data_IF_530904914067
#
_entry.id   IF_530904914067
#
_cell.length_a   1.000
_cell.length_b   1.000
_cell.length_c   1.000
_cell.angle_alpha   90.00
_cell.angle_beta   90.00
_cell.angle_gamma   90.00
#
_symmetry.space_group_name_H-M   'P 1'
#
loop_
_entity.id
_entity.type
_entity.pdbx_description
1 polymer ?
#
# COMPACT_ATOMS: atom_id res chain seq x y z
N UNK A 1 6.46 15.78 -17.16
CA UNK A 1 7.07 16.56 -15.24
C UNK A 1 6.43 17.68 -14.72
N UNK A 2 6.17 18.99 -16.22
CA UNK A 2 5.91 19.78 -15.16
C UNK A 2 4.13 19.77 -14.44
N UNK A 3 3.78 18.90 -14.90
CA UNK A 3 2.07 18.75 -14.72
C UNK A 3 2.00 17.71 -14.00
N UNK A 4 3.10 16.86 -13.35
CA UNK A 4 3.07 16.18 -12.29
C UNK A 4 3.18 17.06 -10.84
N UNK A 5 4.32 17.39 -11.11
CA UNK A 5 4.27 18.92 -10.20
C UNK A 5 2.70 19.33 -9.71
N UNK A 6 2.23 19.74 -10.75
CA UNK A 6 1.19 20.74 -10.21
C UNK A 6 0.09 19.58 -9.72
N UNK A 7 -0.26 18.51 -9.65
CA UNK A 7 -0.97 17.97 -9.23
C UNK A 7 -0.55 17.06 -7.51
N UNK A 8 0.57 17.22 -6.94
CA UNK A 8 0.93 17.47 -6.01
C UNK A 8 1.12 18.04 -5.17
N UNK A 9 -0.02 19.11 -4.76
CA UNK A 9 0.00 19.74 -3.72
C UNK A 9 0.73 19.41 -2.02
N UNK A 10 1.83 20.05 -1.62
CA UNK A 10 2.76 19.64 -0.70
C UNK A 10 1.80 19.53 0.49
N UNK A 11 0.90 20.78 0.56
CA UNK A 11 -0.25 20.73 1.99
C UNK A 11 -0.46 19.32 2.16
N UNK A 12 -0.68 18.34 0.85
CA UNK A 12 -1.48 16.98 0.97
C UNK A 12 -1.38 15.40 1.43
N UNK A 13 0.48 15.65 1.56
CA UNK A 13 1.37 14.93 1.64
C UNK A 13 0.91 13.90 3.03
N UNK A 14 0.50 14.55 4.29
CA UNK A 14 0.60 14.04 5.69
C UNK A 14 -0.74 13.73 5.76
N UNK A 15 -1.96 13.75 5.05
CA UNK A 15 -3.11 12.69 5.37
C UNK A 15 -2.97 11.83 4.23
N UNK A 16 -3.13 10.52 4.76
CA UNK A 16 -3.08 8.64 4.20
C UNK A 16 -4.50 8.58 3.69
N UNK A 17 -5.51 9.42 3.85
CA UNK A 17 -6.18 8.95 2.63
C UNK A 17 -6.17 9.98 1.28
N UNK A 18 -5.55 10.71 1.12
CA UNK A 18 -4.87 11.48 0.07
C UNK A 18 -3.79 10.68 -1.02
N UNK A 19 -2.72 10.78 -0.11
CA UNK A 19 -1.39 9.96 -0.02
C UNK A 19 -1.66 8.47 -0.62
N UNK A 20 -2.12 7.98 0.12
CA UNK A 20 -2.29 6.16 0.30
C UNK A 20 -2.62 5.79 -1.50
N UNK A 21 -4.46 6.11 -1.70
CA UNK A 21 -4.76 6.31 -3.23
C UNK A 21 -3.63 6.42 -4.06
N UNK A 22 -3.18 7.50 -4.52
CA UNK A 22 -2.07 7.65 -5.12
C UNK A 22 -0.67 6.64 -5.38
N UNK A 23 -0.57 6.36 -4.47
CA UNK A 23 1.15 5.14 -3.64
C UNK A 23 0.82 4.33 -4.71
N UNK A 24 -0.62 3.51 -3.92
CA UNK A 24 -0.77 2.07 -4.27
C UNK A 24 -1.64 2.40 -6.21
N UNK A 25 -2.16 2.76 -6.67
CA UNK A 25 -2.21 3.55 -7.77
C UNK A 25 -0.99 3.67 -8.45
N UNK A 26 0.24 4.11 -8.22
CA UNK A 26 1.53 4.07 -8.84
C UNK A 26 2.09 2.60 -8.87
N UNK A 27 2.27 2.08 -7.80
CA UNK A 27 2.97 1.11 -7.29
C UNK A 27 2.33 -0.33 -8.58
N UNK A 28 0.63 0.11 -8.44
CA UNK A 28 -0.45 -0.95 -9.14
C UNK A 28 0.14 -1.33 -10.22
N UNK A 29 -0.25 0.36 -11.44
CA UNK A 29 0.18 0.60 -12.66
C UNK A 29 0.84 -0.06 -13.00
N UNK A 30 2.31 0.36 -12.36
CA UNK A 30 3.86 -0.25 -12.91
C UNK A 30 3.85 -1.80 -13.01
N UNK A 31 3.32 -2.14 -11.96
CA UNK A 31 3.01 -4.00 -11.83
C UNK A 31 2.35 -4.59 -13.01
N UNK A 32 0.94 -4.01 -13.14
CA UNK A 32 0.02 -4.30 -14.40
C UNK A 32 0.59 -4.07 -15.64
N UNK A 33 1.40 -2.86 -15.88
CA UNK A 33 2.39 -3.01 -17.09
C UNK A 33 3.02 -4.04 -17.14
N UNK A 34 4.05 -3.68 -16.48
CA UNK A 34 4.76 -4.79 -16.08
C UNK A 34 4.45 -6.28 -16.83
N UNK A 35 3.46 -6.74 -16.32
CA UNK A 35 2.61 -7.88 -16.23
C UNK A 35 2.24 -8.30 -18.05
N UNK A 36 1.76 -7.22 -18.46
CA UNK A 36 1.37 -6.90 -19.65
C UNK A 36 2.37 -7.63 -20.43
N UNK A 37 3.70 -6.80 -20.40
CA UNK A 37 4.52 -6.65 -21.20
C UNK A 37 5.51 -7.97 -21.34
N UNK A 38 5.31 -8.56 -20.62
CA UNK A 38 5.60 -9.75 -20.01
C UNK A 38 4.78 -11.44 -20.31
N UNK A 39 3.54 -10.96 -20.75
CA UNK A 39 2.72 -12.16 -20.96
C UNK A 39 2.12 -12.72 -20.19
N UNK A 40 2.76 -12.55 -18.69
CA UNK A 40 1.43 -12.87 -17.60
C UNK A 40 -0.14 -12.61 -17.58
N UNK A 41 -0.75 -13.83 -17.54
CA UNK A 41 -2.06 -13.82 -17.58
C UNK A 41 -3.10 -13.28 -16.09
N UNK A 42 -2.44 -13.55 -14.88
CA UNK A 42 -2.34 -13.06 -13.91
C UNK A 42 -1.54 -12.46 -12.48
N UNK A 43 -2.09 -11.34 -11.93
CA UNK A 43 -0.83 -10.43 -10.92
C UNK A 43 -2.13 -10.19 -9.58
N UNK A 44 -1.50 -10.64 -8.42
CA UNK A 44 -1.44 -10.09 -7.12
C UNK A 44 -0.95 -9.24 -6.52
N UNK A 45 -1.17 -8.71 -5.06
CA UNK A 45 -0.25 -7.65 -4.58
C UNK A 45 -0.18 -8.32 -2.79
N UNK A 46 1.06 -7.89 -2.21
CA UNK A 46 1.25 -8.02 -0.89
C UNK A 46 0.39 -6.56 -0.18
N UNK A 47 0.18 -6.14 -0.65
CA UNK A 47 -0.14 -4.56 -0.54
C UNK A 47 -1.93 -5.38 0.40
N UNK A 48 -2.42 -6.30 -0.29
CA UNK A 48 -3.54 -7.00 0.58
C UNK A 48 -3.43 -7.88 1.37
N UNK A 49 -1.89 -8.30 2.03
CA UNK A 49 -1.55 -8.33 3.58
C UNK A 49 -1.50 -7.51 4.62
N UNK A 50 -1.35 -6.42 4.36
CA UNK A 50 -1.71 -5.27 5.55
C UNK A 50 -2.80 -5.16 6.56
N UNK A 51 -2.54 -5.33 7.54
CA UNK A 51 -3.94 -5.06 8.54
C UNK A 51 -4.07 -3.44 8.29
N UNK A 52 -2.96 -2.77 8.24
CA UNK A 52 -3.09 -0.98 8.52
C UNK A 52 -3.47 -0.35 7.24
N UNK A 53 -3.66 -1.10 5.77
CA UNK A 53 -4.30 -0.73 4.36
C UNK A 53 -5.53 -0.62 4.12
N UNK A 54 -6.00 -0.07 3.38
CA UNK A 54 -7.39 -0.04 3.02
C UNK A 54 -7.56 -1.42 2.11
N UNK A 55 -7.99 -2.11 2.25
CA UNK A 55 -8.16 -3.13 1.53
C UNK A 55 -9.13 -3.07 0.23
N UNK A 56 -10.19 -2.24 0.52
CA UNK A 56 -11.03 -2.45 -0.66
C UNK A 56 -10.58 -1.26 -1.94
N UNK A 57 -10.19 -0.26 -1.42
CA UNK A 57 -9.65 0.53 -1.92
C UNK A 57 -8.66 -0.31 -2.62
N UNK A 58 -7.64 -0.54 -2.80
CA UNK A 58 -6.47 -1.79 -3.02
C UNK A 58 -7.30 -2.84 -4.31
N UNK A 59 -8.29 -3.59 -3.76
CA UNK A 59 -8.90 -4.16 -4.67
C UNK A 59 -9.56 -3.58 -5.83
N UNK A 60 -10.10 -2.05 -5.71
CA UNK A 60 -10.91 -1.50 -6.17
C UNK A 60 -9.37 -1.20 -7.88
N UNK A 61 -8.91 -0.54 -7.23
CA UNK A 61 -7.09 -0.08 -7.93
C UNK A 61 -7.50 -1.36 -8.60
N UNK A 62 -6.84 -2.62 -8.06
CA UNK A 62 -6.42 -3.94 -8.82
C UNK A 62 -7.62 -4.05 -10.16
N UNK A 63 -8.53 -4.05 -9.98
CA UNK A 63 -9.74 -4.44 -10.56
C UNK A 63 -9.96 -3.41 -12.02
N UNK A 64 -9.81 -2.14 -11.36
CA UNK A 64 -9.79 -1.02 -12.45
C UNK A 64 -8.58 -1.23 -13.69
N UNK A 65 -7.11 -1.58 -12.67
CA UNK A 65 -6.19 -1.78 -13.97
C UNK A 65 -6.15 -3.36 -14.66
N UNK A 66 -6.80 -4.22 -14.20
CA UNK A 66 -7.12 -5.45 -14.55
C UNK A 66 -7.65 -5.44 -15.90
N UNK A 67 -9.12 -4.63 -15.80
CA UNK A 67 -9.71 -4.32 -16.99
C UNK A 67 -8.80 -3.14 -18.00
N UNK A 68 -8.12 -2.29 -17.42
CA UNK A 68 -7.30 -1.66 -18.51
C UNK A 68 -5.90 -1.93 -19.20
N UNK A 69 -5.38 -2.94 -18.45
CA UNK A 69 -4.22 -3.94 -19.23
C UNK A 69 -4.38 -5.07 -19.39
N UNK A 70 -5.74 -5.85 -19.27
CA UNK A 70 -6.16 -7.19 -19.85
C UNK A 70 -5.22 -8.48 -18.95
N UNK A 71 -4.95 -8.27 -17.45
CA UNK A 71 -4.86 -9.38 -16.54
C UNK A 71 -5.54 -8.90 -15.57
N UNK A 72 -5.52 -10.32 -15.42
CA UNK A 72 -6.15 -11.06 -14.34
C UNK A 72 -5.57 -10.93 -12.63
N UNK A 73 -6.56 -9.60 -12.33
CA UNK A 73 -6.35 -9.48 -10.30
C UNK A 73 -7.13 -10.54 -9.39
N UNK A 74 -6.34 -11.22 -8.77
CA UNK A 74 -6.25 -12.76 -8.38
C UNK A 74 -6.25 -11.97 -6.78
N UNK A 75 -7.22 -12.01 -6.12
CA UNK A 75 -7.74 -11.33 -4.66
C UNK A 75 -7.85 -13.09 -3.69
N UNK A 76 -6.73 -13.04 -3.05
CA UNK A 76 -6.63 -14.23 -1.98
C UNK A 76 -8.32 -14.42 -1.02
N UNK A 77 -8.66 -15.53 -1.36
CA UNK A 77 -9.71 -15.47 -0.37
C UNK A 77 -9.13 -15.05 1.58
N UNK A 78 -8.52 -15.59 1.68
CA UNK A 78 -7.66 -15.46 2.91
C UNK A 78 -6.00 -15.37 3.21
N UNK A 79 -5.64 -14.68 3.84
CA UNK A 79 -4.64 -13.52 3.80
C UNK A 79 -4.03 -13.82 5.77
N UNK A 80 -3.20 -14.03 5.99
CA UNK A 80 -2.74 -14.68 7.14
C UNK A 80 -1.55 -13.27 7.70
N UNK A 81 -2.22 -12.99 8.26
CA UNK A 81 -1.59 -11.36 8.23
C UNK A 81 -0.16 -11.65 9.97
N UNK A 82 -0.53 -12.20 10.68
CA UNK A 82 -0.13 -12.69 11.83
C UNK A 82 0.46 -13.85 12.16
N UNK A 83 1.59 -13.99 11.06
CA UNK A 83 2.53 -15.52 11.25
C UNK A 83 3.59 -14.90 12.60
N UNK A 84 3.96 -15.72 13.37
CA UNK A 84 5.01 -15.58 14.27
C UNK A 84 6.22 -15.44 13.44
N UNK A 85 7.58 -14.38 13.77
CA UNK A 85 8.29 -13.41 12.92
C UNK A 85 9.21 -14.89 12.85
N UNK A 86 9.64 -15.88 13.92
CA UNK A 86 10.21 -16.64 13.71
C UNK A 86 11.60 -16.01 13.99
N UNK A 87 11.93 -14.81 14.60
CA UNK A 87 13.07 -13.97 14.91
C UNK A 87 13.59 -13.18 13.70
N UNK A 88 12.81 -12.88 13.02
CA UNK A 88 12.69 -11.85 11.84
C UNK A 88 11.84 -10.71 12.21
N UNK A 89 12.66 -9.52 11.84
CA UNK A 89 12.06 -8.24 11.79
C UNK A 89 11.06 -8.15 11.19
N UNK A 90 9.68 -7.93 12.06
CA UNK A 90 8.51 -7.58 10.99
C UNK A 90 7.71 -6.21 11.02
N UNK A 91 8.08 -5.58 9.99
CA UNK A 91 7.72 -4.55 9.57
C UNK A 91 6.34 -3.59 9.88
N UNK A 92 6.54 -2.63 10.83
CA UNK A 92 4.72 -2.16 11.04
C UNK A 92 4.32 -1.39 10.22
N UNK A 93 5.00 -0.72 9.22
CA UNK A 93 5.41 0.56 8.34
C UNK A 93 5.15 0.07 6.71
N UNK A 94 4.66 1.10 6.13
CA UNK A 94 3.92 0.13 4.68
C UNK A 94 5.23 0.65 3.54
N UNK A 95 6.73 1.54 4.32
CA UNK A 95 7.82 1.63 3.59
C UNK A 95 7.74 3.14 3.25
N UNK A 96 6.95 3.84 3.25
CA UNK A 96 6.84 5.23 3.15
C UNK A 96 7.32 6.31 4.37
N UNK A 97 8.35 7.16 4.68
CA UNK A 97 8.65 8.00 5.52
C UNK A 97 7.68 8.54 6.38
N UNK A 98 6.27 8.70 5.51
CA UNK A 98 4.82 9.04 6.60
C UNK A 98 4.24 8.14 7.50
N UNK A 99 4.63 6.77 6.74
CA UNK A 99 3.96 5.71 7.58
C UNK A 99 5.13 5.21 8.82
N UNK A 100 6.33 5.13 8.55
CA UNK A 100 7.07 5.64 9.47
C UNK A 100 6.82 6.47 10.44
N UNK A 101 7.09 7.45 10.45
CA UNK A 101 6.51 8.54 11.26
C UNK A 101 5.63 8.46 12.14
N UNK A 102 4.46 8.02 11.84
CA UNK A 102 3.01 7.81 12.26
C UNK A 102 3.23 6.42 13.28
N UNK A 103 4.53 6.02 12.77
CA UNK A 103 4.56 4.43 13.92
C UNK A 103 5.85 5.01 14.89
N UNK A 104 6.74 5.56 14.74
CA UNK A 104 6.91 6.12 15.94
C UNK A 104 6.06 7.29 16.19
N UNK A 105 5.55 8.20 16.56
CA UNK A 105 4.72 8.54 16.82
C UNK A 105 3.83 8.13 17.76
N UNK A 106 2.75 7.01 17.56
CA UNK A 106 2.23 5.89 18.42
C UNK A 106 2.86 5.56 19.32
N UNK A 107 4.10 4.80 18.87
CA UNK A 107 5.03 4.08 20.13
C UNK A 107 5.38 5.22 21.11
N UNK A 108 6.02 6.36 20.79
CA UNK A 108 6.29 7.08 21.78
C UNK A 108 5.53 7.86 22.47
N UNK A 109 4.12 8.06 22.07
CA UNK A 109 2.62 8.44 22.91
C UNK A 109 2.38 7.88 24.07
N UNK A 110 2.28 6.28 23.26
CA UNK A 110 1.79 4.98 24.01
C UNK A 110 2.85 4.66 25.14
N UNK A 111 4.03 4.86 24.87
CA UNK A 111 4.55 4.75 25.94
C UNK A 111 4.65 5.54 26.89
N UNK A 112 4.41 6.75 26.95
CA UNK A 112 4.16 7.70 27.47
C UNK A 112 2.88 7.39 28.82
N UNK A 113 1.73 7.13 27.86
CA UNK A 113 0.25 6.50 28.58
C UNK A 113 0.33 5.32 29.54
N UNK A 114 1.67 4.95 28.87
CA UNK A 114 1.06 3.33 29.83
C UNK A 114 2.17 3.50 31.51
N UNK A 115 3.07 4.53 31.27
CA UNK A 115 3.52 4.92 32.38
C UNK A 115 2.98 5.93 33.41
N UNK A 116 1.53 6.36 33.24
CA UNK A 116 0.87 7.31 33.63
C UNK A 116 -0.24 6.29 34.60
#
# INVERSE_FOLDING_TARGET
>A
MKELKQKISTANLFDQRIRCPQCWSLRLSAAFRYAKEHGFSQLTTTLLSSTYQNREAIIGLGNKFSTEFGVDFYVPKTIVCDLPTGGFYKQNYCGCVYSLVNRMEEKYYNEEYEKT
#
